data_IF_080220135192
#
_entry.id   IF_080220135192
#
_cell.length_a   1.000
_cell.length_b   1.000
_cell.length_c   1.000
_cell.angle_alpha   90.00
_cell.angle_beta   90.00
_cell.angle_gamma   90.00
#
_symmetry.space_group_name_H-M   'P 1'
#
loop_
_entity.id
_entity.type
_entity.pdbx_description
1 polymer ?
#
# COMPACT_ATOMS: atom_id res chain seq x y z
N UNK A 1 -49.72 -83.25 39.06
CA UNK A 1 -50.31 -83.35 37.65
C UNK A 1 -49.94 -82.12 36.27
N UNK A 2 -50.18 -83.08 35.11
CA UNK A 2 -50.00 -82.40 33.89
C UNK A 2 -48.47 -81.63 33.80
N UNK A 3 -48.35 -82.60 32.59
CA UNK A 3 -48.19 -81.77 31.60
C UNK A 3 -48.35 -80.57 30.57
N UNK A 4 -47.80 -79.84 30.09
CA UNK A 4 -47.10 -80.31 28.65
C UNK A 4 -46.53 -79.07 28.12
N UNK A 5 -45.44 -79.16 27.14
CA UNK A 5 -45.44 -78.81 25.62
C UNK A 5 -45.14 -77.70 25.28
N UNK A 6 -44.41 -76.71 24.18
CA UNK A 6 -43.33 -76.08 24.27
C UNK A 6 -43.47 -74.82 23.14
N UNK A 7 -42.27 -74.56 22.99
CA UNK A 7 -41.92 -73.15 21.99
C UNK A 7 -41.62 -72.29 22.48
N UNK A 8 -40.60 -70.85 21.81
CA UNK A 8 -39.57 -71.23 20.88
C UNK A 8 -38.48 -70.61 20.87
N UNK A 9 -37.07 -71.45 20.23
CA UNK A 9 -35.93 -70.73 20.11
C UNK A 9 -35.99 -69.34 19.79
N UNK A 10 -35.19 -68.65 19.94
CA UNK A 10 -34.99 -66.94 19.88
C UNK A 10 -33.45 -67.18 19.07
N UNK A 11 -33.19 -66.41 17.62
CA UNK A 11 -32.47 -66.54 16.74
C UNK A 11 -31.64 -65.34 17.53
N UNK A 12 -30.66 -65.29 17.11
CA UNK A 12 -29.49 -64.00 17.40
C UNK A 12 -29.51 -63.16 16.43
N UNK A 13 -30.10 -61.74 17.50
CA UNK A 13 -29.86 -60.50 16.44
C UNK A 13 -28.32 -59.87 15.41
N UNK A 14 -28.30 -59.51 14.26
CA UNK A 14 -26.97 -59.15 13.91
C UNK A 14 -26.58 -57.98 15.06
N UNK A 15 -25.03 -58.21 15.62
CA UNK A 15 -24.32 -57.29 15.90
C UNK A 15 -24.37 -55.95 14.91
N UNK A 16 -25.10 -54.55 15.35
CA UNK A 16 -24.58 -53.76 14.50
C UNK A 16 -23.30 -52.86 14.70
N UNK A 17 -22.61 -52.35 13.39
CA UNK A 17 -21.38 -51.94 13.73
C UNK A 17 -21.61 -50.85 13.94
N UNK A 18 -22.22 -50.49 15.09
CA UNK A 18 -22.45 -48.58 15.45
C UNK A 18 -21.27 -47.85 15.80
N UNK A 19 -19.77 -48.41 16.41
CA UNK A 19 -19.31 -47.90 16.95
C UNK A 19 -17.79 -47.13 16.41
N UNK A 20 -17.51 -47.51 14.36
CA UNK A 20 -16.57 -46.78 14.21
C UNK A 20 -17.13 -45.89 13.09
N UNK A 21 -18.22 -45.38 13.02
CA UNK A 21 -18.87 -44.67 11.77
C UNK A 21 -18.90 -42.98 12.76
N UNK A 22 -18.86 -42.80 14.24
CA UNK A 22 -19.44 -41.38 14.68
C UNK A 22 -17.90 -40.81 14.90
N UNK A 23 -16.54 -41.59 14.60
CA UNK A 23 -15.30 -40.46 14.84
C UNK A 23 -14.81 -39.81 13.90
N UNK A 24 -15.38 -40.72 12.54
CA UNK A 24 -15.09 -39.68 10.97
C UNK A 24 -15.67 -38.51 10.67
N UNK A 25 -16.91 -38.54 11.36
CA UNK A 25 -17.94 -37.04 11.46
C UNK A 25 -17.73 -35.69 11.69
N UNK A 26 -16.64 -36.36 12.73
CA UNK A 26 -16.43 -35.12 13.89
C UNK A 26 -14.93 -34.45 13.32
N UNK A 27 -14.31 -35.21 12.43
CA UNK A 27 -12.91 -34.60 12.01
C UNK A 27 -13.75 -33.52 10.78
N UNK A 28 -14.31 -34.08 9.93
CA UNK A 28 -14.88 -33.40 8.55
C UNK A 28 -15.79 -31.74 9.02
N UNK A 29 -16.75 -32.00 10.29
CA UNK A 29 -17.01 -30.69 10.97
C UNK A 29 -16.10 -30.19 11.17
N UNK A 30 -15.17 -30.12 12.12
CA UNK A 30 -13.96 -29.03 12.57
C UNK A 30 -13.30 -28.26 11.50
N UNK A 31 -12.91 -29.12 10.66
CA UNK A 31 -12.30 -28.95 9.24
C UNK A 31 -13.17 -27.72 8.25
N UNK A 32 -13.91 -28.38 8.39
CA UNK A 32 -15.21 -27.17 7.52
C UNK A 32 -15.18 -25.75 8.19
N UNK A 33 -15.61 -25.56 9.81
CA UNK A 33 -15.88 -24.81 10.42
C UNK A 33 -14.58 -24.00 10.50
N UNK A 34 -12.97 -24.18 10.26
CA UNK A 34 -12.09 -23.76 10.90
C UNK A 34 -12.19 -22.98 9.40
N UNK A 35 -12.05 -23.71 7.91
CA UNK A 35 -11.79 -22.95 6.20
C UNK A 35 -12.78 -22.10 6.24
N UNK A 36 -14.29 -21.95 6.50
CA UNK A 36 -15.12 -20.52 6.70
C UNK A 36 -14.56 -19.80 7.73
N UNK A 37 -14.29 -19.70 8.95
CA UNK A 37 -13.65 -18.67 9.30
C UNK A 37 -11.73 -18.15 9.47
N UNK A 38 -11.37 -18.65 8.30
CA UNK A 38 -10.26 -18.40 7.66
C UNK A 38 -10.64 -17.41 6.49
N UNK A 39 -11.19 -17.83 5.60
CA UNK A 39 -12.09 -17.23 4.35
C UNK A 39 -12.50 -15.80 4.72
N UNK A 40 -13.46 -15.96 6.21
CA UNK A 40 -13.70 -14.35 6.67
C UNK A 40 -12.88 -13.52 6.78
N UNK A 41 -11.68 -13.65 7.51
CA UNK A 41 -10.52 -12.72 7.80
C UNK A 41 -10.10 -12.22 6.95
N UNK A 42 -9.67 -12.64 5.88
CA UNK A 42 -9.33 -11.98 4.19
C UNK A 42 -10.20 -10.87 3.56
N UNK A 43 -10.99 -11.47 4.29
CA UNK A 43 -12.78 -10.05 4.08
C UNK A 43 -12.58 -9.03 4.72
N UNK A 44 -11.62 -8.32 5.95
CA UNK A 44 -12.12 -7.66 7.12
C UNK A 44 -11.11 -6.63 6.40
N UNK A 45 -10.01 -6.37 5.53
CA UNK A 45 -9.55 -5.34 5.01
C UNK A 45 -10.14 -4.26 3.64
N UNK A 46 -11.26 -4.90 3.20
CA UNK A 46 -12.63 -4.64 2.34
C UNK A 46 -13.26 -3.54 3.12
N UNK A 47 -13.70 -3.33 4.41
CA UNK A 47 -14.35 -3.33 5.02
C UNK A 47 -15.10 -1.63 4.54
N UNK A 48 -13.96 -0.75 4.61
CA UNK A 48 -14.57 0.31 4.02
C UNK A 48 -13.16 1.26 3.31
N UNK A 49 -13.84 1.33 1.72
CA UNK A 49 -12.51 1.72 0.66
C UNK A 49 -12.82 3.30 0.51
N UNK A 50 -13.42 3.85 1.76
CA UNK A 50 -13.30 5.35 1.81
C UNK A 50 -13.07 5.71 3.68
N UNK A 51 -12.63 5.02 4.24
CA UNK A 51 -11.91 5.20 5.35
C UNK A 51 -11.09 6.67 5.21
N UNK A 52 -9.90 6.49 4.12
CA UNK A 52 -9.12 7.81 4.60
C UNK A 52 -9.73 8.58 4.19
N UNK A 53 -11.12 8.88 2.98
CA UNK A 53 -11.90 10.06 2.72
C UNK A 53 -12.58 10.55 3.76
N UNK A 54 -13.02 9.67 4.80
CA UNK A 54 -13.86 10.42 5.95
C UNK A 54 -12.85 11.09 6.87
N UNK A 55 -11.96 10.53 7.21
CA UNK A 55 -10.74 11.19 8.30
C UNK A 55 -10.26 12.27 7.40
N UNK A 56 -10.12 12.61 5.93
CA UNK A 56 -10.02 13.82 5.94
C UNK A 56 -11.27 14.81 5.81
N UNK A 57 -12.36 14.26 5.34
CA UNK A 57 -13.45 14.91 5.04
C UNK A 57 -14.71 15.44 6.33
N UNK A 58 -13.98 14.54 7.42
CA UNK A 58 -14.87 14.56 8.56
C UNK A 58 -14.17 15.15 9.74
N UNK A 59 -12.89 14.67 10.01
CA UNK A 59 -11.74 14.73 10.75
C UNK A 59 -11.03 15.77 11.03
N UNK A 60 -10.65 16.01 9.63
CA UNK A 60 -9.14 16.19 9.43
C UNK A 60 -9.55 18.20 9.04
N UNK A 61 -9.95 18.19 7.54
CA UNK A 61 -10.62 19.37 7.10
C UNK A 61 -11.40 20.22 7.61
N UNK A 62 -12.67 19.75 8.76
CA UNK A 62 -13.60 20.91 9.24
C UNK A 62 -13.03 20.95 10.91
N UNK A 63 -12.51 20.50 11.15
CA UNK A 63 -11.57 20.75 12.55
C UNK A 63 -10.48 21.90 11.79
N UNK A 64 -9.59 22.13 10.71
CA UNK A 64 -9.17 23.23 10.05
C UNK A 64 -10.07 24.27 10.13
N UNK A 65 -10.30 24.34 9.23
CA UNK A 65 -11.39 25.29 8.99
C UNK A 65 -12.33 25.81 10.26
N UNK A 66 -12.85 25.17 11.38
CA UNK A 66 -13.59 25.59 12.45
C UNK A 66 -12.44 26.32 13.75
N UNK A 67 -11.57 25.38 13.70
CA UNK A 67 -10.30 25.82 15.23
C UNK A 67 -9.03 26.32 14.89
N UNK A 68 -8.74 25.58 13.19
CA UNK A 68 -7.06 26.17 12.90
C UNK A 68 -6.13 24.84 13.17
N UNK A 69 -6.87 24.18 13.79
CA UNK A 69 -6.21 22.36 14.02
C UNK A 69 -6.53 22.00 13.32
N UNK A 70 -5.38 20.90 13.33
CA UNK A 70 -5.43 19.21 12.03
C UNK A 70 -6.53 18.17 12.56
N UNK A 71 -6.91 18.53 13.54
CA UNK A 71 -7.90 17.42 13.91
C UNK A 71 -7.26 16.07 14.07
N UNK A 72 -7.59 14.82 13.40
CA UNK A 72 -6.75 14.13 13.30
C UNK A 72 -5.51 13.60 12.58
N UNK A 73 -5.07 14.74 11.51
CA UNK A 73 -4.15 14.74 10.68
C UNK A 73 -2.88 15.29 11.81
N UNK A 74 -1.74 15.10 10.99
CA UNK A 74 -0.61 15.88 11.97
C UNK A 74 -0.50 17.05 11.08
N UNK A 75 -0.94 17.30 9.55
CA UNK A 75 -1.15 18.87 9.25
C UNK A 75 -2.21 18.94 8.03
N UNK A 76 -3.05 20.31 8.19
CA UNK A 76 -3.64 20.21 7.24
C UNK A 76 -3.47 21.31 6.37
N UNK A 77 -2.95 21.75 4.96
CA UNK A 77 -3.02 22.68 4.08
C UNK A 77 -4.42 23.12 3.37
N UNK A 78 -4.96 23.82 3.20
CA UNK A 78 -6.42 24.07 2.77
C UNK A 78 -6.05 24.93 1.38
N UNK A 79 -4.86 25.82 1.19
CA UNK A 79 -4.40 26.44 0.22
C UNK A 79 -3.46 25.89 -0.47
N UNK A 80 -3.05 24.50 -0.02
CA UNK A 80 -2.14 23.04 -1.37
C UNK A 80 -3.33 22.50 -1.63
N UNK A 81 -4.69 22.19 -0.63
CA UNK A 81 -5.16 21.03 -1.01
C UNK A 81 -4.97 19.98 -0.53
N UNK A 82 -3.71 19.67 0.41
CA UNK A 82 -4.03 18.28 1.25
C UNK A 82 -3.88 18.38 2.61
N UNK A 83 -3.43 17.45 3.20
CA UNK A 83 -3.30 16.98 4.48
C UNK A 83 -1.98 15.34 4.50
N UNK A 84 -1.32 15.86 5.81
CA UNK A 84 -0.81 14.78 6.42
C UNK A 84 -1.00 13.84 7.91
N UNK A 85 -1.73 12.51 7.13
CA UNK A 85 -1.49 11.69 8.26
C UNK A 85 -0.90 10.87 9.27
N UNK A 86 -0.66 10.42 9.85
CA UNK A 86 0.39 9.81 10.59
C UNK A 86 -0.33 8.08 10.13
N UNK A 87 -0.16 7.15 9.08
CA UNK A 87 -0.27 6.02 9.01
C UNK A 87 -0.44 5.51 10.77
N UNK A 88 -1.42 4.35 10.55
CA UNK A 88 -1.47 3.36 11.90
C UNK A 88 -0.44 2.14 11.82
N UNK A 89 0.13 2.39 9.96
CA UNK A 89 1.00 1.03 10.04
C UNK A 89 2.43 1.78 10.45
N UNK A 90 3.68 1.13 10.76
CA UNK A 90 4.82 1.50 10.30
C UNK A 90 5.52 2.54 11.39
N UNK A 91 6.48 2.49 12.11
CA UNK A 91 6.98 3.48 13.18
C UNK A 91 7.09 5.01 12.59
N UNK A 92 7.56 4.73 11.40
CA UNK A 92 7.58 6.30 11.00
C UNK A 92 6.41 7.13 9.63
N UNK A 93 5.99 6.10 8.95
CA UNK A 93 4.90 6.42 8.31
C UNK A 93 4.43 7.48 7.72
N UNK A 94 4.25 7.78 6.80
CA UNK A 94 2.70 9.53 7.15
C UNK A 94 2.15 9.21 6.05
N UNK A 95 1.20 9.55 5.10
CA UNK A 95 0.54 9.64 3.70
C UNK A 95 0.07 11.41 3.64
N UNK A 96 0.35 11.16 2.44
CA UNK A 96 -0.20 12.80 1.90
C UNK A 96 -1.51 12.46 1.10
N UNK A 97 -2.49 12.81 1.46
CA UNK A 97 -3.92 13.09 1.22
C UNK A 97 -4.99 14.29 0.71
N UNK A 98 -5.12 14.43 -0.43
CA UNK A 98 -5.65 15.82 -0.73
C UNK A 98 -7.14 16.00 -0.63
N UNK A 99 -7.14 16.85 0.06
CA UNK A 99 -8.64 17.39 0.66
C UNK A 99 -9.80 17.54 -0.20
N UNK A 100 -9.23 17.15 -1.93
CA UNK A 100 -10.28 16.48 -2.85
C UNK A 100 -10.70 15.29 -2.98
N UNK A 101 -11.79 15.19 -3.63
CA UNK A 101 -12.19 13.80 -3.62
C UNK A 101 -11.36 13.21 -5.02
N UNK A 102 -10.57 12.48 -5.15
CA UNK A 102 -9.71 12.14 -5.74
C UNK A 102 -9.56 10.43 -5.54
N UNK A 103 -9.53 9.88 -6.89
CA UNK A 103 -9.53 7.93 -6.06
C UNK A 103 -8.06 7.65 -6.02
N UNK A 104 -7.21 8.20 -6.90
CA UNK A 104 -6.01 7.32 -6.83
C UNK A 104 -5.21 8.24 -8.40
N UNK A 105 -4.03 6.98 -8.81
CA UNK A 105 -2.90 7.06 -9.52
C UNK A 105 -3.87 7.11 -11.37
N UNK A 106 -4.98 6.81 -11.02
CA UNK A 106 -5.99 6.11 -12.46
C UNK A 106 -6.96 7.54 -12.96
N UNK A 107 -7.01 8.33 -11.56
CA UNK A 107 -8.23 9.56 -11.71
C UNK A 107 -7.49 10.88 -13.04
N UNK A 108 -8.08 11.24 -13.39
CA UNK A 108 -7.65 12.65 -14.83
C UNK A 108 -7.54 13.81 -13.58
N UNK A 109 -7.99 13.86 -12.73
CA UNK A 109 -7.76 14.70 -12.04
C UNK A 109 -6.41 15.04 -11.37
N UNK A 110 -5.72 14.23 -11.71
CA UNK A 110 -4.31 14.23 -10.93
C UNK A 110 -2.89 15.12 -12.24
N UNK A 111 -4.17 15.06 -13.56
CA UNK A 111 -3.48 15.71 -14.82
C UNK A 111 -4.00 16.93 -15.25
N UNK A 112 -5.25 17.22 -14.82
CA UNK A 112 -5.82 18.13 -15.08
C UNK A 112 -4.97 19.75 -15.00
N UNK A 113 -5.44 20.95 -15.85
CA UNK A 113 -4.63 21.89 -16.02
C UNK A 113 -4.31 22.84 -14.77
N UNK A 114 -4.91 22.51 -13.85
CA UNK A 114 -4.67 23.13 -12.25
C UNK A 114 -4.81 21.77 -10.75
N UNK A 115 -4.17 20.62 -11.48
CA UNK A 115 -4.16 19.62 -10.40
C UNK A 115 -3.03 20.30 -9.49
N UNK A 116 -2.55 20.43 -8.53
CA UNK A 116 -1.95 20.31 -7.73
C UNK A 116 -0.57 19.77 -7.32
N UNK A 117 0.34 19.84 -6.84
CA UNK A 117 1.79 19.31 -7.04
C UNK A 117 2.37 18.41 -5.93
N UNK A 118 1.44 17.56 -5.86
CA UNK A 118 1.22 16.46 -4.34
C UNK A 118 2.60 16.24 -4.33
N UNK A 119 3.22 15.29 -5.19
CA UNK A 119 4.79 15.09 -5.03
C UNK A 119 5.46 15.87 -4.48
N UNK A 120 5.91 17.10 -4.82
CA UNK A 120 6.72 18.51 -4.17
C UNK A 120 6.01 18.79 -2.40
N UNK A 121 4.80 18.46 -2.43
CA UNK A 121 4.25 18.36 -1.06
C UNK A 121 4.39 17.35 -0.48
N UNK A 122 4.69 16.17 -0.82
CA UNK A 122 4.73 15.02 -0.16
C UNK A 122 6.07 14.66 -0.21
N UNK A 123 7.06 15.42 -0.67
CA UNK A 123 8.10 15.28 -0.77
C UNK A 123 9.38 16.24 0.53
N UNK A 124 8.47 17.62 0.75
CA UNK A 124 8.37 18.64 1.94
C UNK A 124 7.93 18.04 3.02
N UNK A 125 6.74 17.00 3.05
CA UNK A 125 6.17 16.25 4.05
C UNK A 125 7.32 14.42 5.06
N UNK A 126 8.51 14.77 4.22
CA UNK A 126 9.41 13.51 4.62
C UNK A 126 9.93 14.35 5.99
N UNK A 127 10.12 15.19 6.52
CA UNK A 127 10.40 15.56 7.26
C UNK A 127 9.67 15.24 8.70
N UNK A 128 8.20 14.66 8.48
CA UNK A 128 7.27 14.04 9.62
C UNK A 128 7.91 12.74 9.75
N UNK A 129 8.68 12.03 8.42
CA UNK A 129 9.25 10.72 9.01
C UNK A 129 10.32 10.97 9.77
N UNK A 130 11.21 12.03 9.33
CA UNK A 130 12.40 12.57 9.81
C UNK A 130 11.93 12.38 11.64
N UNK A 131 11.01 13.57 11.81
CA UNK A 131 10.71 14.00 13.00
C UNK A 131 9.94 12.59 14.37
N UNK A 132 9.63 11.85 13.33
CA UNK A 132 9.13 10.21 14.06
C UNK A 132 10.17 9.94 14.61
N UNK A 133 11.35 9.12 13.63
CA UNK A 133 12.47 8.59 14.34
C UNK A 133 13.62 9.44 14.82
N UNK A 134 13.25 10.94 15.00
CA UNK A 134 14.32 11.97 15.68
C UNK A 134 15.07 12.18 14.96
N UNK A 135 15.94 11.69 13.95
CA UNK A 135 16.66 12.02 12.83
C UNK A 135 17.01 12.66 11.81
N UNK A 136 17.40 13.27 11.34
CA UNK A 136 17.95 13.87 10.18
C UNK A 136 17.92 12.26 9.16
N UNK A 137 17.67 12.02 7.48
CA UNK A 137 17.74 10.92 7.33
C UNK A 137 18.41 11.55 5.47
N UNK A 138 19.92 11.27 5.54
CA UNK A 138 19.55 10.95 3.84
C UNK A 138 18.62 10.98 2.90
N UNK A 139 18.12 11.96 2.29
CA UNK A 139 17.13 11.91 0.73
C UNK A 139 17.40 10.54 0.13
N UNK A 140 18.02 9.44 -0.65
CA UNK A 140 17.80 8.50 -0.66
C UNK A 140 17.65 7.73 0.18
N UNK A 141 17.70 7.94 1.44
CA UNK A 141 16.69 6.68 2.40
C UNK A 141 15.36 6.75 2.51
N UNK A 142 14.79 8.03 1.26
CA UNK A 142 13.38 8.38 1.47
C UNK A 142 12.63 8.19 1.18
N UNK A 143 11.42 7.36 0.81
CA UNK A 143 10.95 7.35 0.09
C UNK A 143 9.04 7.87 -0.04
N UNK A 144 8.54 8.37 -1.49
CA UNK A 144 7.37 8.46 -1.68
C UNK A 144 6.99 7.29 -2.56
N UNK A 145 5.39 6.65 -2.33
CA UNK A 145 5.13 5.77 -3.13
C UNK A 145 3.63 5.76 -2.98
N UNK A 146 2.74 5.67 -4.17
CA UNK A 146 1.61 5.49 -4.52
C UNK A 146 1.30 4.14 -5.25
N UNK A 147 0.18 3.27 -4.81
CA UNK A 147 0.18 2.14 -5.21
C UNK A 147 -0.96 2.10 -6.69
N UNK A 148 -0.85 1.03 -7.44
CA UNK A 148 -2.12 1.26 -8.43
C UNK A 148 -3.25 0.92 -7.47
N UNK A 149 -4.15 1.19 -8.67
CA UNK A 149 -6.16 0.32 -8.31
C UNK A 149 -5.84 -0.72 -7.91
N UNK A 150 -4.80 -1.59 -8.61
CA UNK A 150 -5.39 -3.13 -8.52
C UNK A 150 -5.05 -3.67 -6.96
N UNK A 151 -3.61 -2.48 -6.29
CA UNK A 151 -2.72 -2.71 -5.29
C UNK A 151 -2.98 -2.16 -3.97
N UNK A 152 -3.87 -1.43 -3.90
CA UNK A 152 -4.69 -1.08 -2.58
C UNK A 152 -5.85 -1.23 -2.15
N UNK A 153 -6.18 -0.88 -0.72
CA UNK A 153 -7.77 -1.20 -0.05
C UNK A 153 -8.31 0.19 -0.34
N UNK A 154 -8.04 1.15 -0.20
CA UNK A 154 -8.62 2.36 0.04
C UNK A 154 -8.57 3.34 -1.63
N UNK A 155 -9.81 4.49 -2.09
CA UNK A 155 -10.26 4.15 -2.90
C UNK A 155 -10.08 5.92 -2.99
N UNK A 156 -9.12 6.60 -2.46
CA UNK A 156 -8.88 7.95 -2.10
C UNK A 156 -7.31 8.18 -2.12
N UNK A 157 -6.75 9.15 -3.21
CA UNK A 157 -4.92 8.92 -3.19
C UNK A 157 -4.83 9.43 -2.24
N UNK A 158 -3.37 8.59 -2.20
CA UNK A 158 -2.96 8.83 -0.70
C UNK A 158 -1.42 8.35 -1.46
N UNK A 159 -0.21 9.34 -1.20
CA UNK A 159 1.47 8.78 -0.98
C UNK A 159 1.86 8.60 0.19
N UNK A 160 2.43 6.93 0.24
CA UNK A 160 3.05 6.90 1.34
C UNK A 160 4.14 7.97 1.46
N UNK A 161 4.63 7.93 2.85
CA UNK A 161 5.70 8.63 2.99
C UNK A 161 6.85 7.81 4.33
N UNK A 162 7.94 7.45 3.70
CA UNK A 162 8.64 6.46 4.76
C UNK A 162 9.78 6.69 4.19
N UNK A 163 10.74 5.28 5.18
CA UNK A 163 12.10 4.92 4.88
C UNK A 163 12.17 4.25 3.73
N UNK A 164 12.96 4.30 3.38
CA UNK A 164 13.55 3.19 1.95
C UNK A 164 14.16 2.09 2.76
N UNK A 165 14.08 0.56 2.27
CA UNK A 165 14.63 -0.37 2.25
C UNK A 165 16.34 -0.11 1.99
N UNK A 166 17.22 -0.22 3.15
CA UNK A 166 18.39 0.34 2.59
C UNK A 166 19.53 -0.56 1.27
N UNK A 167 19.29 -2.05 1.07
CA UNK A 167 19.38 -2.54 -0.15
C UNK A 167 18.84 -2.21 -1.08
N UNK A 168 17.27 -1.34 -1.19
CA UNK A 168 17.09 -0.82 -2.50
C UNK A 168 17.71 0.65 -2.69
N UNK A 169 18.11 1.14 -1.54
CA UNK A 169 18.28 2.38 -1.86
C UNK A 169 20.14 2.49 -2.53
N UNK A 170 20.79 1.02 -2.05
CA UNK A 170 22.34 0.66 -2.78
C UNK A 170 21.95 0.20 -4.10
N UNK A 171 20.55 -0.60 -4.42
CA UNK A 171 20.81 -1.34 -5.54
C UNK A 171 20.32 0.55 -6.60
N UNK A 172 19.53 1.23 -6.45
CA UNK A 172 19.38 2.76 -6.93
C UNK A 172 20.73 4.12 -7.40
N UNK A 173 21.89 3.74 -6.35
CA UNK A 173 22.81 4.48 -6.55
C UNK A 173 23.41 4.37 -8.02
N UNK A 174 23.22 3.50 -8.60
CA UNK A 174 24.07 3.26 -9.81
C UNK A 174 23.15 3.92 -11.01
N UNK A 175 22.00 4.34 -10.45
CA UNK A 175 21.10 5.60 -11.15
C UNK A 175 21.48 6.88 -11.15
N UNK A 176 22.12 7.24 -10.00
CA UNK A 176 22.48 8.68 -9.63
C UNK A 176 23.20 9.38 -10.95
N UNK A 177 23.70 9.12 -11.55
CA UNK A 177 23.90 9.50 -12.56
C UNK A 177 23.88 9.55 -13.67
N UNK A 178 22.78 8.55 -13.86
CA UNK A 178 21.46 8.53 -15.59
C UNK A 178 21.57 10.28 -15.92
N UNK A 179 21.60 9.91 -17.09
CA UNK A 179 20.97 11.03 -18.23
C UNK A 179 19.33 11.30 -17.68
N UNK A 180 19.21 12.64 -17.03
CA UNK A 180 17.27 13.29 -16.66
C UNK A 180 16.76 12.83 -17.69
N UNK A 181 15.71 12.25 -17.78
CA UNK A 181 14.61 11.89 -18.99
C UNK A 181 14.50 10.50 -19.67
N UNK A 182 15.88 9.82 -19.49
CA UNK A 182 15.99 8.69 -19.69
C UNK A 182 15.38 7.48 -18.82
N UNK A 183 14.59 6.52 -19.65
CA UNK A 183 13.99 5.14 -18.86
C UNK A 183 15.28 4.55 -18.84
N UNK A 184 16.02 3.66 -17.43
CA UNK A 184 16.43 2.48 -18.25
C UNK A 184 15.62 1.63 -16.93
N UNK A 185 15.93 0.55 -17.30
CA UNK A 185 15.72 -1.00 -16.88
C UNK A 185 16.24 -1.77 -15.43
N UNK A 186 15.49 -1.90 -14.75
CA UNK A 186 15.91 -2.40 -13.62
C UNK A 186 14.96 -4.19 -12.67
N UNK A 187 16.22 -4.74 -12.23
CA UNK A 187 15.17 -5.93 -11.16
C UNK A 187 15.43 -5.63 -10.02
N UNK A 188 14.75 -4.84 -8.97
CA UNK A 188 14.53 -4.94 -7.43
C UNK A 188 13.84 -5.95 -6.64
N UNK A 189 14.26 -7.32 -6.11
CA UNK A 189 14.09 -8.21 -5.10
C UNK A 189 13.12 -9.18 -6.47
N UNK A 190 13.88 -9.49 -7.70
CA UNK A 190 13.06 -10.56 -8.58
C UNK A 190 11.93 -9.25 -9.53
N UNK A 191 11.53 -8.03 -9.21
CA UNK A 191 10.07 -7.49 -9.61
C UNK A 191 10.91 -6.02 -10.61
N UNK A 192 10.31 -6.01 -11.81
CA UNK A 192 11.21 -4.99 -13.10
C UNK A 192 10.51 -3.64 -12.55
N UNK A 193 11.13 -2.65 -12.28
CA UNK A 193 10.73 -1.39 -12.62
C UNK A 193 11.92 -0.88 -13.97
N UNK A 194 11.34 0.51 -14.20
CA UNK A 194 11.77 1.40 -14.76
C UNK A 194 12.33 2.54 -14.02
N UNK A 195 13.51 3.16 -14.04
CA UNK A 195 14.13 4.14 -13.49
C UNK A 195 13.86 4.94 -14.30
N UNK A 196 13.71 6.68 -14.05
CA UNK A 196 14.58 7.53 -14.82
C UNK A 196 14.76 8.58 -13.55
N UNK A 197 16.13 9.48 -13.55
CA UNK A 197 16.36 10.31 -13.12
C UNK A 197 15.85 11.55 -13.63
N UNK A 198 15.58 12.58 -12.65
CA UNK A 198 14.91 14.24 -12.69
C UNK A 198 15.51 15.04 -12.17
N UNK A 199 15.58 16.02 -12.56
CA UNK A 199 15.97 17.04 -11.70
C UNK A 199 15.07 18.27 -10.88
N UNK A 200 13.76 17.73 -11.16
CA UNK A 200 12.55 18.62 -10.41
C UNK A 200 11.66 17.29 -9.89
N UNK A 201 10.19 18.02 -9.28
CA UNK A 201 9.19 16.87 -8.79
C UNK A 201 7.87 17.84 -9.53
N UNK A 202 7.77 18.88 -10.34
CA UNK A 202 6.86 19.51 -10.62
C UNK A 202 6.72 19.75 -12.29
N UNK A 203 5.80 20.55 -12.25
CA UNK A 203 5.57 20.85 -14.26
C UNK A 203 5.63 19.58 -15.45
N UNK A 204 6.74 19.55 -15.87
CA UNK A 204 6.96 18.65 -16.89
C UNK A 204 7.94 17.67 -16.47
N UNK A 205 7.94 17.38 -14.75
CA UNK A 205 9.28 16.76 -13.90
C UNK A 205 8.13 15.65 -13.14
N UNK A 206 6.96 16.26 -13.05
CA UNK A 206 5.57 15.53 -12.32
C UNK A 206 5.56 14.51 -12.33
N UNK A 207 5.89 13.24 -11.58
CA UNK A 207 5.90 11.97 -11.79
C UNK A 207 4.25 11.18 -12.19
N UNK A 208 3.44 11.99 -11.77
CA UNK A 208 2.18 11.58 -12.75
C UNK A 208 2.12 11.56 -14.14
N UNK A 209 2.78 12.93 -14.40
CA UNK A 209 2.86 13.17 -15.98
C UNK A 209 3.84 12.66 -16.77
N UNK A 210 4.78 12.43 -16.26
CA UNK A 210 6.18 11.15 -16.51
C UNK A 210 5.76 9.97 -16.67
N UNK A 211 4.49 9.35 -15.68
CA UNK A 211 4.37 7.92 -16.21
C UNK A 211 3.24 8.08 -17.49
N UNK A 212 2.54 9.17 -17.02
CA UNK A 212 0.85 9.03 -17.83
C UNK A 212 1.63 9.36 -19.63
N UNK A 213 3.11 9.60 -19.82
CA UNK A 213 3.09 9.78 -21.25
C UNK A 213 3.13 8.42 -21.86
N UNK A 214 3.32 7.48 -21.41
CA UNK A 214 3.41 5.96 -21.94
C UNK A 214 2.23 5.41 -21.32
N UNK A 215 1.36 6.00 -20.66
CA UNK A 215 -0.44 5.54 -20.17
C UNK A 215 -0.81 6.48 -20.41
N UNK A 216 -1.62 6.55 -21.62
CA UNK A 216 -2.04 8.01 -21.75
C UNK A 216 -3.62 7.51 -21.36
N UNK A 217 -4.56 7.13 -20.95
CA UNK A 217 -5.49 6.63 -20.65
C UNK A 217 -5.68 6.33 -18.98
N UNK A 218 -6.82 6.43 -18.27
CA UNK A 218 -6.90 5.99 -17.26
C UNK A 218 -6.61 4.71 -16.42
N UNK A 219 -7.00 3.93 -17.51
CA UNK A 219 -7.50 1.88 -17.49
C UNK A 219 -5.66 1.72 -17.98
N UNK A 220 -4.98 2.10 -18.38
CA UNK A 220 -3.49 2.29 -18.42
C UNK A 220 -2.95 2.39 -17.18
N UNK A 221 -3.31 4.02 -16.80
CA UNK A 221 -2.36 4.57 -15.21
C UNK A 221 -3.31 3.88 -14.21
N UNK A 222 -4.43 3.32 -14.34
CA UNK A 222 -4.63 2.18 -12.97
C UNK A 222 -4.19 0.97 -12.84
N UNK A 223 -3.22 0.26 -13.78
CA UNK A 223 -2.04 -0.22 -13.77
C UNK A 223 -0.89 0.02 -12.91
N UNK A 224 -0.65 0.94 -12.87
CA UNK A 224 0.65 1.92 -12.70
C UNK A 224 0.81 2.10 -11.27
N UNK A 225 2.29 1.80 -10.68
CA UNK A 225 2.57 2.35 -9.40
C UNK A 225 3.77 3.10 -9.68
N UNK A 226 4.03 4.44 -8.41
CA UNK A 226 5.48 5.24 -8.87
C UNK A 226 5.82 5.36 -7.51
N UNK A 227 7.05 5.25 -7.44
CA UNK A 227 7.72 5.41 -6.15
C UNK A 227 9.46 6.68 -6.48
N UNK A 228 8.99 7.34 -5.81
CA UNK A 228 10.43 8.78 -5.59
C UNK A 228 11.46 8.34 -4.85
N UNK A 229 12.42 8.97 -5.26
CA UNK A 229 13.53 8.84 -3.76
C UNK A 229 14.84 10.16 -4.63
N UNK A 230 15.32 9.74 -3.12
CA UNK A 230 16.73 10.84 -3.83
C UNK A 230 17.71 9.83 -4.32
N UNK A 231 18.06 10.70 -5.87
CA UNK A 231 19.00 9.95 -6.79
C UNK A 231 20.70 10.08 -5.40
N UNK A 232 20.71 10.98 -4.71
CA UNK A 232 21.71 10.60 -4.04
C UNK A 232 21.19 11.19 -2.23
N UNK A 233 22.05 11.41 -1.68
CA UNK A 233 22.47 12.03 -0.45
C UNK A 233 21.44 13.36 0.01
N UNK A 234 21.72 14.26 -0.86
CA UNK A 234 20.88 15.64 -1.27
C UNK A 234 20.05 15.53 -2.29
N UNK A 235 18.62 15.32 -2.29
CA UNK A 235 17.89 15.32 -4.02
C UNK A 235 17.95 17.03 -4.62
N UNK A 236 18.28 18.13 -3.87
CA UNK A 236 18.53 19.34 -4.01
C UNK A 236 20.02 19.21 -4.99
N UNK A 237 20.81 18.49 -4.81
CA UNK A 237 21.77 18.58 -5.90
C UNK A 237 22.10 17.34 -6.65
N UNK A 238 21.62 16.36 -5.91
CA UNK A 238 21.55 14.91 -6.86
C UNK A 238 20.72 14.55 -7.80
N UNK A 239 19.00 15.29 -7.96
CA UNK A 239 17.94 15.32 -8.00
C UNK A 239 17.36 13.78 -7.33
N UNK A 240 16.49 13.09 -8.20
CA UNK A 240 15.16 12.65 -7.77
C UNK A 240 15.46 11.35 -8.77
N UNK A 241 15.13 9.92 -8.14
CA UNK A 241 14.81 8.94 -8.83
C UNK A 241 13.15 8.59 -8.92
N UNK A 242 12.77 8.49 -10.02
CA UNK A 242 11.26 7.84 -9.94
C UNK A 242 11.43 6.75 -11.29
N UNK A 243 10.97 5.81 -10.15
CA UNK A 243 10.86 4.11 -10.60
C UNK A 243 8.88 3.95 -10.88
N UNK A 244 9.07 3.43 -11.73
CA UNK A 244 7.62 2.66 -12.17
C UNK A 244 7.63 1.34 -12.92
N UNK A 245 6.47 0.45 -12.54
CA UNK A 245 5.88 -0.38 -12.76
C UNK A 245 4.66 -0.62 -12.62
N UNK A 246 4.23 -1.49 -13.47
CA UNK A 246 2.69 -2.12 -13.64
C UNK A 246 2.07 -3.58 -12.67
N UNK A 247 1.19 -3.55 -13.08
CA UNK A 247 0.49 -5.32 -13.08
C UNK A 247 0.16 -6.08 -14.59
N UNK A 248 0.26 -4.93 -15.42
CA UNK A 248 0.80 -4.91 -16.94
C UNK A 248 2.26 -5.35 -17.87
N UNK A 249 2.95 -4.82 -16.77
CA UNK A 249 5.12 -5.05 -17.19
C UNK A 249 5.06 -6.64 -16.51
N UNK A 250 5.96 -7.16 -17.20
CA UNK A 250 6.02 -8.48 -17.27
C UNK A 250 7.31 -8.74 -16.29
N UNK A 251 7.20 -9.47 -14.75
CA UNK A 251 7.38 -9.55 -13.91
C UNK A 251 7.44 -7.94 -12.81
N UNK A 252 6.54 -7.44 -13.18
CA UNK A 252 6.32 -5.99 -12.76
C UNK A 252 5.32 -6.03 -11.25
N UNK A 253 4.93 -5.51 -10.52
CA UNK A 253 4.53 -5.48 -9.33
C UNK A 253 2.99 -4.48 -8.96
N UNK A 254 2.81 -3.44 -9.93
CA UNK A 254 2.01 -2.76 -9.58
C UNK A 254 1.67 -2.44 -8.03
N UNK A 255 2.97 -1.90 -7.40
CA UNK A 255 2.99 -1.69 -5.95
C UNK A 255 4.16 -1.15 -5.59
N UNK A 256 5.06 -0.20 -5.41
CA UNK A 256 6.38 -0.53 -4.75
C UNK A 256 6.47 -0.03 -3.26
N UNK A 257 5.34 0.33 -2.65
CA UNK A 257 5.23 -0.02 -0.95
C UNK A 257 6.33 -1.33 -0.59
N UNK A 258 6.46 -2.29 -0.72
CA UNK A 258 7.73 -3.22 -0.75
C UNK A 258 8.85 -3.35 -0.69
N UNK A 259 9.48 -1.75 -1.58
CA UNK A 259 10.54 -0.94 -1.49
C UNK A 259 10.77 -0.52 -0.30
N UNK A 260 10.25 -0.10 0.52
CA UNK A 260 10.08 0.72 1.81
C UNK A 260 10.45 0.29 2.78
N UNK A 261 10.72 0.38 3.82
CA UNK A 261 11.12 -0.41 5.61
C UNK A 261 10.26 0.53 6.42
N UNK A 262 8.89 -0.29 6.96
CA UNK A 262 8.12 0.69 7.64
C UNK A 262 8.52 0.41 9.25
N UNK A 263 9.50 -0.23 9.40
CA UNK A 263 10.44 -0.24 10.92
C UNK A 263 11.21 0.69 10.42
N UNK A 264 11.40 1.32 9.72
CA UNK A 264 12.35 2.47 9.50
C UNK A 264 14.13 1.92 10.04
N UNK A 265 14.19 1.03 9.66
CA UNK A 265 15.84 0.49 10.07
C UNK A 265 16.90 0.96 9.80
N UNK A 266 16.99 1.61 8.48
CA UNK A 266 17.74 2.64 8.35
C UNK A 266 17.89 3.73 9.21
N UNK A 267 17.09 4.32 9.78
CA UNK A 267 17.13 5.05 11.21
C UNK A 267 17.76 4.67 12.40
N UNK A 268 17.95 3.36 12.21
CA UNK A 268 18.83 2.87 13.43
C UNK A 268 20.34 2.26 13.14
N UNK A 269 20.62 2.85 12.07
CA UNK A 269 22.03 2.59 11.78
C UNK A 269 22.56 4.14 12.55
N UNK A 270 24.44 3.54 12.88
CA UNK A 270 24.34 4.20 13.49
C UNK A 270 25.04 6.17 12.62
#
# INVERSE_FOLDING_TARGET
>A
MTTSTPTPVPIPSPAHPQRTRVRRATRLAVAFTIACTVSACARLATVDSNALWKIVDIRCVPSQQATGTPGQCTTVNLGKRYVILKDIVGRSQHLLIPTDRITGIESPLILAPHAQDYWVDAWDARRYVEGSVKRTLPDDQLGLEINSQYRRSQNQLHIHIDCMRREVSLALARHANDTPGEWRWETIDGRRYRIMRVTSLDEASNPFRIVARDNEDAEAMAAQTILVTGAGPSADTDGWLILNSGIDVDNGSGSAEGLMDHACRVADAP
#
